data_IF_712367380203
#
_entry.id   IF_712367380203
#
_cell.length_a   1.000
_cell.length_b   1.000
_cell.length_c   1.000
_cell.angle_alpha   90.00
_cell.angle_beta   90.00
_cell.angle_gamma   90.00
#
_symmetry.space_group_name_H-M   'P 1'
#
loop_
_entity.id
_entity.type
_entity.pdbx_description
1 polymer ?
#
# COMPACT_ATOMS: atom_id res chain seq x y z
N UNK A 1 -0.78 20.80 32.55
CA UNK A 1 0.07 20.35 31.21
C UNK A 1 -1.27 20.24 30.19
N UNK A 2 -2.10 20.00 30.26
CA UNK A 2 -2.77 18.76 29.06
C UNK A 2 -3.12 19.83 27.64
N UNK A 3 -2.87 21.14 27.83
CA UNK A 3 -2.66 21.80 26.11
C UNK A 3 -1.44 21.65 25.53
N UNK A 4 -0.21 21.13 26.67
CA UNK A 4 1.12 20.69 25.79
C UNK A 4 0.88 19.12 25.46
N UNK A 5 0.19 18.26 26.27
CA UNK A 5 -0.17 17.05 25.56
C UNK A 5 -1.12 17.12 24.39
N UNK A 6 -2.16 17.80 24.36
CA UNK A 6 -2.97 17.93 22.97
C UNK A 6 -1.93 18.43 21.67
N UNK A 7 -1.36 19.31 21.81
CA UNK A 7 -0.81 19.71 20.84
C UNK A 7 0.44 18.71 20.70
N UNK A 8 1.17 17.85 21.28
CA UNK A 8 1.73 16.65 20.74
C UNK A 8 1.33 15.90 20.51
N UNK A 9 -0.17 15.29 20.83
CA UNK A 9 -0.56 14.09 20.30
C UNK A 9 -1.04 14.98 18.93
N UNK A 10 -2.24 15.39 18.92
CA UNK A 10 -2.42 16.07 17.39
C UNK A 10 -0.64 16.39 16.44
N UNK A 11 0.32 16.86 16.37
CA UNK A 11 1.52 16.51 15.93
C UNK A 11 1.58 15.10 15.44
N UNK A 12 1.66 14.23 16.45
CA UNK A 12 1.96 12.90 16.57
C UNK A 12 0.95 12.42 14.91
N UNK A 13 -0.29 12.58 15.18
CA UNK A 13 -1.48 12.64 14.36
C UNK A 13 -1.07 12.74 13.02
N UNK A 14 -1.04 14.20 13.04
CA UNK A 14 -0.48 15.11 11.75
C UNK A 14 0.61 13.90 11.05
N UNK A 15 1.73 14.16 11.66
CA UNK A 15 2.80 12.77 11.11
C UNK A 15 2.45 11.63 10.56
N UNK A 16 1.84 10.93 11.22
CA UNK A 16 1.17 9.53 10.89
C UNK A 16 0.48 9.67 9.46
N UNK A 17 -0.81 10.84 9.43
CA UNK A 17 -1.51 10.85 8.25
C UNK A 17 -0.14 10.93 7.00
N UNK A 18 0.36 12.11 7.63
CA UNK A 18 1.30 12.34 6.27
C UNK A 18 1.59 10.88 5.66
N UNK A 19 2.55 9.91 6.68
CA UNK A 19 3.53 9.37 6.59
C UNK A 19 2.19 8.01 5.79
N UNK A 20 1.17 8.00 5.79
CA UNK A 20 0.13 7.28 5.35
C UNK A 20 -0.17 7.72 4.27
N UNK A 21 -0.09 8.89 3.89
CA UNK A 21 -0.01 9.19 2.36
C UNK A 21 0.92 9.28 1.61
N UNK A 22 1.91 9.19 2.37
CA UNK A 22 3.28 8.81 1.35
C UNK A 22 3.41 7.65 1.12
N UNK A 23 3.12 6.27 1.83
CA UNK A 23 2.91 5.13 2.08
C UNK A 23 2.13 5.02 0.24
N UNK A 24 0.78 5.11 0.73
CA UNK A 24 -0.20 5.49 -0.41
C UNK A 24 0.39 5.34 -1.73
N UNK A 25 1.05 6.91 -1.93
CA UNK A 25 1.49 7.19 -3.30
C UNK A 25 3.01 6.81 -4.12
N UNK A 26 3.09 5.97 -2.88
CA UNK A 26 4.65 4.96 -3.08
C UNK A 26 3.42 3.85 -4.17
N UNK A 27 2.89 3.33 -2.97
CA UNK A 27 1.99 2.04 -4.12
C UNK A 27 1.71 2.43 -4.93
N UNK A 28 0.99 3.63 -5.27
CA UNK A 28 0.36 4.08 -6.46
C UNK A 28 1.08 4.25 -7.66
N UNK A 29 2.67 4.57 -7.25
CA UNK A 29 3.60 5.05 -8.12
C UNK A 29 4.35 3.63 -8.64
N UNK A 30 4.66 2.76 -8.09
CA UNK A 30 5.05 1.25 -7.95
C UNK A 30 3.98 0.51 -8.83
N UNK A 31 2.61 0.31 -8.52
CA UNK A 31 1.44 -0.16 -9.13
C UNK A 31 1.44 0.71 -10.80
N UNK A 32 1.34 1.91 -10.77
CA UNK A 32 1.34 2.37 -11.99
C UNK A 32 2.95 2.12 -12.79
N UNK A 33 3.55 1.84 -12.51
CA UNK A 33 4.91 1.34 -13.23
C UNK A 33 5.06 0.34 -13.48
N UNK A 34 4.12 -0.51 -12.44
CA UNK A 34 4.10 -1.92 -13.20
C UNK A 34 2.98 -2.34 -14.26
N UNK A 35 2.46 -1.34 -14.27
CA UNK A 35 1.17 -1.36 -14.98
C UNK A 35 1.47 -1.16 -16.72
N UNK A 36 2.38 -0.01 -16.35
CA UNK A 36 3.18 0.01 -18.04
C UNK A 36 3.94 -1.03 -18.71
N UNK A 37 4.47 -1.73 -18.06
CA UNK A 37 5.16 -2.67 -18.07
C UNK A 37 4.60 -3.78 -18.44
N UNK A 38 3.38 -4.06 -18.11
CA UNK A 38 2.44 -5.34 -18.78
C UNK A 38 1.29 -4.41 -19.54
N UNK A 39 1.37 -3.52 -20.09
CA UNK A 39 0.52 -2.89 -21.23
C UNK A 39 0.16 -3.74 -22.09
N UNK A 40 1.28 -4.63 -22.73
CA UNK A 40 1.32 -5.56 -23.88
C UNK A 40 0.49 -6.25 -23.71
N UNK A 41 0.29 -7.42 -22.13
CA UNK A 41 -0.49 -8.57 -21.76
C UNK A 41 -1.65 -7.81 -21.56
N UNK A 42 -2.22 -6.89 -21.26
CA UNK A 42 -3.57 -6.15 -20.91
C UNK A 42 -3.85 -5.85 -22.00
N UNK A 43 -3.27 -5.55 -23.33
CA UNK A 43 -3.72 -5.88 -24.48
C UNK A 43 -4.46 -6.86 -25.07
N UNK A 44 -3.50 -7.69 -24.85
CA UNK A 44 -3.35 -8.94 -25.60
C UNK A 44 -4.98 -9.72 -24.87
N UNK A 45 -4.68 -9.51 -23.65
CA UNK A 45 -6.24 -10.34 -23.01
C UNK A 45 -7.37 -9.15 -23.35
N UNK A 46 -7.21 -8.06 -23.12
CA UNK A 46 -8.94 -7.44 -24.25
C UNK A 46 -8.99 -8.05 -25.66
N UNK A 47 -7.88 -8.02 -26.10
CA UNK A 47 -8.40 -8.48 -27.56
C UNK A 47 -8.71 -10.11 -27.80
N UNK A 48 -8.63 -10.86 -26.61
CA UNK A 48 -9.40 -11.92 -26.73
C UNK A 48 -10.69 -12.10 -26.09
N UNK A 49 -11.63 -10.92 -25.46
CA UNK A 49 -12.83 -10.49 -24.80
C UNK A 49 -12.43 -10.77 -23.35
N UNK A 50 -11.42 -10.28 -22.86
CA UNK A 50 -11.33 -10.25 -21.23
C UNK A 50 -12.12 -9.09 -20.93
N UNK A 51 -12.44 -8.63 -19.57
CA UNK A 51 -13.47 -7.91 -19.13
C UNK A 51 -12.44 -7.00 -18.63
N UNK A 52 -13.04 -6.05 -18.61
CA UNK A 52 -11.95 -5.03 -17.38
C UNK A 52 -11.98 -5.28 -16.22
N UNK A 53 -13.24 -5.66 -15.74
CA UNK A 53 -13.02 -6.33 -13.96
C UNK A 53 -12.48 -7.22 -13.53
N UNK A 54 -12.32 -8.24 -14.48
CA UNK A 54 -11.24 -9.38 -14.23
C UNK A 54 -9.99 -9.08 -14.19
N UNK A 55 -9.63 -8.12 -14.67
CA UNK A 55 -8.08 -7.67 -15.22
C UNK A 55 -8.14 -6.53 -14.13
N UNK A 56 -9.21 -5.97 -13.49
CA UNK A 56 -9.01 -5.33 -12.26
C UNK A 56 -8.93 -5.98 -10.79
N UNK A 57 -9.39 -7.42 -11.12
CA UNK A 57 -9.47 -8.32 -10.13
C UNK A 57 -7.91 -8.86 -10.12
N UNK A 58 -7.49 -8.87 -10.79
CA UNK A 58 -6.02 -9.50 -11.26
C UNK A 58 -4.54 -8.41 -10.17
N UNK A 59 -4.67 -7.29 -10.74
CA UNK A 59 -3.95 -6.27 -9.93
C UNK A 59 -4.40 -5.76 -8.76
N UNK A 60 -5.68 -5.91 -8.45
CA UNK A 60 -6.22 -5.88 -6.83
C UNK A 60 -5.78 -6.71 -5.97
N UNK A 61 -5.43 -7.94 -6.60
CA UNK A 61 -4.81 -9.30 -5.69
C UNK A 61 -3.47 -9.25 -5.75
N UNK A 62 -2.83 -8.62 -6.50
CA UNK A 62 -1.22 -8.13 -6.53
C UNK A 62 -1.19 -7.48 -5.47
N UNK A 63 -2.15 -5.94 -5.40
CA UNK A 63 -1.89 -5.12 -4.39
C UNK A 63 -2.03 -5.49 -2.94
N UNK A 64 -3.15 -6.67 -2.77
CA UNK A 64 -3.29 -7.48 -1.49
C UNK A 64 -2.10 -8.32 -0.88
N UNK A 65 -1.48 -8.57 -2.08
CA UNK A 65 -0.11 -9.67 -1.67
C UNK A 65 0.92 -9.06 -1.03
N UNK A 66 0.79 -7.70 -1.79
CA UNK A 66 2.15 -6.56 -1.53
C UNK A 66 2.06 -6.30 -0.34
N UNK A 67 0.61 -5.87 -0.36
CA UNK A 67 0.14 -5.54 1.45
C UNK A 67 -0.13 -6.10 2.28
N UNK A 68 0.18 -7.48 2.38
CA UNK A 68 -0.25 -8.09 3.42
C UNK A 68 1.12 -8.66 3.22
N UNK A 69 2.17 -8.83 2.72
CA UNK A 69 3.31 -9.09 2.88
C UNK A 69 4.36 -7.98 3.27
N UNK A 70 4.16 -6.80 2.89
CA UNK A 70 4.47 -5.49 3.95
C UNK A 70 4.11 -5.24 5.13
N UNK A 71 3.03 -5.41 5.30
CA UNK A 71 2.26 -5.23 6.27
C UNK A 71 2.85 -6.39 7.34
N UNK A 72 3.20 -7.53 6.91
CA UNK A 72 3.53 -8.56 7.72
C UNK A 72 4.76 -8.18 8.37
N UNK A 73 5.76 -7.77 7.07
CA UNK A 73 7.22 -7.61 7.46
C UNK A 73 7.29 -6.22 8.24
N UNK A 74 6.48 -5.37 8.60
CA UNK A 74 6.72 -4.15 8.76
C UNK A 74 6.32 -4.05 10.32
N UNK A 75 5.08 -5.11 10.50
CA UNK A 75 5.11 -5.18 12.10
C UNK A 75 5.82 -5.86 12.65
N UNK A 76 6.77 -7.33 11.93
CA UNK A 76 7.59 -8.02 12.77
C UNK A 76 9.04 -7.03 12.92
N UNK A 77 9.50 -5.81 11.88
CA UNK A 77 9.88 -4.83 11.85
C UNK A 77 10.08 -3.61 13.11
N UNK A 78 8.68 -3.43 13.61
CA UNK A 78 8.38 -2.50 14.49
C UNK A 78 8.04 -3.09 16.06
N UNK A 79 7.86 -4.40 16.22
CA UNK A 79 8.47 -5.22 17.17
C UNK A 79 9.59 -5.12 17.87
N UNK A 80 10.72 -5.18 16.87
CA UNK A 80 12.16 -5.25 16.92
C UNK A 80 12.75 -4.17 17.38
N UNK A 81 12.09 -3.23 16.43
CA UNK A 81 12.72 -1.37 17.12
C UNK A 81 12.07 -0.92 18.08
N UNK A 82 10.56 -1.29 18.16
CA UNK A 82 9.88 -0.96 19.87
C UNK A 82 10.94 -2.02 20.80
N UNK A 83 11.12 -3.14 20.69
CA UNK A 83 12.11 -3.77 21.60
C UNK A 83 13.56 -3.36 22.12
N UNK A 84 14.12 -2.38 21.15
CA UNK A 84 15.34 -2.34 21.22
C UNK A 84 15.47 -0.72 21.96
N UNK A 85 14.48 -0.14 21.64
CA UNK A 85 14.38 1.61 22.11
C UNK A 85 13.42 1.30 23.65
N UNK A 86 12.49 -0.09 23.70
CA UNK A 86 12.09 -0.18 25.16
C UNK A 86 12.95 -0.36 26.59
N UNK A 87 14.04 -1.30 25.57
CA UNK A 87 15.12 -1.89 26.57
C UNK A 87 16.58 -0.91 26.74
N UNK A 88 16.22 0.04 25.70
CA UNK A 88 17.43 0.95 26.03
C UNK A 88 17.69 2.32 26.96
N UNK A 89 16.09 2.26 26.81
CA UNK A 89 15.50 4.17 27.26
C UNK A 89 14.62 3.97 28.34
N UNK A 90 13.34 3.09 28.35
CA UNK A 90 12.71 2.83 29.23
C UNK A 90 12.89 1.75 30.41
N UNK A 91 13.77 0.70 29.89
CA UNK A 91 14.24 -0.45 31.00
C UNK A 91 12.73 -1.64 31.52
N UNK A 92 11.81 -1.13 30.74
CA UNK A 92 10.75 -1.90 30.85
C UNK A 92 10.65 -2.76 29.15
N UNK A 93 10.20 -3.73 29.45
CA UNK A 93 9.80 -4.63 28.20
C UNK A 93 8.48 -4.21 27.91
N UNK A 94 8.56 -3.95 26.57
CA UNK A 94 7.16 -3.23 26.19
C UNK A 94 6.93 -5.01 25.43
N UNK A 95 6.08 -5.27 25.51
CA UNK A 95 5.16 -6.29 25.18
C UNK A 95 4.41 -6.67 23.82
N UNK A 96 4.95 -6.91 22.83
CA UNK A 96 3.59 -6.60 21.48
C UNK A 96 2.45 -6.83 22.05
N UNK A 97 1.56 -5.88 21.70
CA UNK A 97 0.38 -6.60 21.93
C UNK A 97 -0.01 -6.97 20.74
N UNK A 98 -0.61 -8.37 20.86
CA UNK A 98 -0.98 -9.06 20.13
C UNK A 98 -1.86 -8.79 19.40
N UNK A 99 -3.36 -8.37 19.92
CA UNK A 99 -4.11 -7.45 20.14
C UNK A 99 -4.42 -6.07 18.63
N UNK A 100 -2.88 -5.66 18.44
CA UNK A 100 -2.51 -4.56 17.57
C UNK A 100 -1.93 -5.50 15.76
N UNK A 101 -2.39 -6.60 16.14
CA UNK A 101 -1.57 -7.04 14.86
C UNK A 101 -2.73 -6.91 13.74
N UNK A 102 -3.66 -7.36 13.87
CA UNK A 102 -5.13 -7.36 13.32
C UNK A 102 -5.35 -5.95 12.43
N UNK A 103 -5.07 -4.86 13.71
CA UNK A 103 -5.12 -3.24 13.24
C UNK A 103 -4.04 -3.12 12.44
N UNK A 104 -2.69 -3.40 12.30
CA UNK A 104 -1.95 -3.27 11.63
C UNK A 104 -2.09 -3.88 10.04
N UNK A 105 -2.22 -4.90 10.16
CA UNK A 105 -2.72 -5.80 8.91
C UNK A 105 -3.78 -5.22 8.20
N UNK A 106 -4.71 -4.52 8.78
CA UNK A 106 -5.88 -4.33 7.77
C UNK A 106 -5.41 -2.37 7.34
N UNK A 107 -4.61 -1.96 8.26
CA UNK A 107 -4.29 -0.71 8.19
C UNK A 107 -3.49 -0.84 6.31
N UNK A 108 -2.54 -1.81 6.19
CA UNK A 108 -1.68 -2.45 5.31
C UNK A 108 -2.36 -2.29 4.24
N UNK A 109 -3.37 -3.62 4.20
CA UNK A 109 -4.55 -3.93 3.34
C UNK A 109 -4.90 -2.86 2.81
N UNK A 110 -5.37 -2.03 3.47
CA UNK A 110 -6.23 -0.38 3.27
C UNK A 110 -5.44 0.09 2.58
N UNK A 111 -4.06 0.71 2.99
CA UNK A 111 -3.37 1.43 2.28
C UNK A 111 -3.26 1.20 1.12
N UNK A 112 -2.76 0.06 0.49
CA UNK A 112 -2.22 -1.13 -0.46
C UNK A 112 -3.41 -0.76 -1.46
N UNK A 113 -4.75 -1.30 -1.03
CA UNK A 113 -5.58 -0.65 -2.18
C UNK A 113 -6.34 0.85 -2.53
N UNK A 114 -5.81 1.09 -1.45
CA UNK A 114 -6.60 2.93 -1.79
C UNK A 114 -5.24 3.47 -2.77
N UNK A 115 -3.98 2.74 -2.97
CA UNK A 115 -3.34 3.73 -3.61
C UNK A 115 -3.07 2.81 -4.67
N UNK A 116 -3.72 2.03 -4.83
CA UNK A 116 -3.60 0.78 -5.98
C UNK A 116 -5.05 1.15 -6.90
N UNK A 117 -5.99 1.91 -6.57
CA UNK A 117 -7.14 2.18 -7.34
C UNK A 117 -7.26 2.92 -8.08
N UNK A 118 -6.39 3.82 -7.80
CA UNK A 118 -5.99 5.13 -8.79
C UNK A 118 -5.41 4.82 -10.45
N UNK A 119 -4.36 4.15 -10.14
CA UNK A 119 -3.39 3.85 -11.41
C UNK A 119 -4.46 2.19 -11.99
N UNK A 120 -4.92 1.60 -11.17
CA UNK A 120 -5.67 0.70 -12.10
C UNK A 120 -7.00 1.01 -12.91
N UNK A 121 -7.54 2.20 -12.26
CA UNK A 121 -8.13 2.94 -13.11
C UNK A 121 -8.03 3.15 -14.43
N UNK A 122 -6.33 4.08 -14.16
CA UNK A 122 -6.26 4.89 -15.29
C UNK A 122 -5.39 4.10 -16.16
N UNK A 123 -5.14 2.92 -15.80
CA UNK A 123 -4.45 1.80 -16.97
C UNK A 123 -5.82 0.80 -17.59
N UNK A 124 -6.81 0.88 -16.93
CA UNK A 124 -8.14 0.08 -18.14
C UNK A 124 -8.55 1.19 -19.01
N UNK A 125 -8.49 2.53 -18.47
CA UNK A 125 -9.71 3.41 -19.21
C UNK A 125 -8.53 3.62 -21.05
N UNK A 126 -6.87 3.47 -21.06
CA UNK A 126 -6.50 3.25 -22.04
C UNK A 126 -6.84 2.56 -22.98
N UNK A 127 -6.71 2.76 -24.36
CA UNK A 127 -7.72 2.38 -25.45
C UNK A 127 -6.55 1.23 -25.87
N UNK A 128 -6.54 0.13 -26.37
CA UNK A 128 -5.89 -0.62 -26.86
C UNK A 128 -5.42 -0.44 -28.27
N UNK A 129 -5.84 0.15 -28.84
CA UNK A 129 -5.83 0.54 -30.28
C UNK A 129 -3.88 1.16 -30.52
N UNK A 130 -4.26 1.99 -29.30
CA UNK A 130 -2.56 2.74 -29.51
C UNK A 130 -1.43 1.70 -28.68
N UNK A 131 -1.87 0.79 -28.34
CA UNK A 131 -1.07 -0.39 -27.78
C UNK A 131 -0.22 -1.15 -29.08
N UNK A 132 -0.63 -1.70 -29.89
CA UNK A 132 -0.61 -2.23 -31.20
C UNK A 132 -0.28 -1.05 -32.30
N UNK A 133 -0.11 0.06 -32.54
CA UNK A 133 0.05 0.49 -33.69
C UNK A 133 1.69 1.57 -33.13
N UNK A 134 2.16 1.75 -32.07
CA UNK A 134 3.40 1.93 -31.47
C UNK A 134 4.48 1.04 -32.17
N UNK A 135 4.08 -0.24 -32.46
CA UNK A 135 5.27 -0.98 -32.98
C UNK A 135 6.00 -1.07 -34.60
N UNK A 136 6.13 0.31 -34.55
CA UNK A 136 6.40 0.80 -36.07
C UNK A 136 7.86 1.79 -35.38
#
# INVERSE_FOLDING_TARGET
EGRVLGRLTLLIYLLTAASLLAAALGVSTTMAASLLRRLDEIGLMKSIGADSVSISAIFLAEALVIGAIGGLAGYLFSIGVSKYIGYRVFDTAIAGRAMLFPIAILSALLISVLGSILPIRRALRVKPAIVLKGAE
#
